data_IF_248943902265
#
_entry.id   IF_248943902265
#
_cell.length_a   1.000
_cell.length_b   1.000
_cell.length_c   1.000
_cell.angle_alpha   90.00
_cell.angle_beta   90.00
_cell.angle_gamma   90.00
#
_symmetry.space_group_name_H-M   'P 1'
#
loop_
_entity.id
_entity.type
_entity.pdbx_description
1 polymer ?
#
# COMPACT_ATOMS: atom_id res chain seq x y z
N UNK A 1 -4.68 -18.26 12.06
CA UNK A 1 -3.12 -18.52 12.63
C UNK A 1 -2.67 -16.85 12.48
N UNK A 2 -2.40 -16.45 13.71
CA UNK A 2 -1.93 -14.72 12.93
C UNK A 2 -0.58 -15.35 12.86
N UNK A 3 -0.47 -14.81 11.40
CA UNK A 3 0.98 -14.37 11.06
C UNK A 3 2.07 -14.07 11.55
N UNK A 4 3.23 -14.47 11.69
CA UNK A 4 4.71 -13.88 12.31
C UNK A 4 4.81 -12.24 12.00
N UNK A 5 5.01 -11.68 13.14
CA UNK A 5 5.31 -10.18 13.19
C UNK A 5 6.86 -10.19 12.56
N UNK A 6 6.75 -9.12 11.68
CA UNK A 6 7.88 -8.99 11.33
C UNK A 6 8.27 -6.97 10.85
N UNK A 7 9.21 -6.30 11.20
CA UNK A 7 10.09 -5.64 10.50
C UNK A 7 10.52 -5.57 9.40
N UNK A 8 11.70 -6.70 9.86
CA UNK A 8 12.37 -7.11 8.39
C UNK A 8 11.58 -7.68 7.10
N UNK A 9 11.70 -7.10 6.18
CA UNK A 9 11.39 -7.89 4.89
C UNK A 9 10.98 -9.37 4.87
N UNK A 10 9.75 -10.37 4.19
CA UNK A 10 9.30 -11.13 4.52
C UNK A 10 8.29 -11.74 3.48
N UNK A 11 8.78 -12.34 2.59
CA UNK A 11 7.57 -12.48 1.64
C UNK A 11 6.66 -13.85 1.95
N UNK A 12 6.67 -14.61 2.99
CA UNK A 12 5.81 -15.65 3.65
C UNK A 12 4.77 -15.06 4.50
N UNK A 13 4.68 -13.64 5.06
CA UNK A 13 3.99 -12.77 5.54
C UNK A 13 2.95 -12.27 4.68
N UNK A 14 3.37 -11.87 3.51
CA UNK A 14 2.62 -11.33 2.64
C UNK A 14 1.98 -12.28 1.63
N UNK A 15 2.62 -13.52 1.51
CA UNK A 15 1.86 -14.58 1.00
C UNK A 15 0.52 -14.98 2.35
N UNK A 16 0.82 -15.09 3.20
CA UNK A 16 0.06 -15.47 4.53
C UNK A 16 -1.71 -14.06 4.15
N UNK A 17 -0.68 -13.17 4.12
CA UNK A 17 -2.29 -11.70 4.20
C UNK A 17 -2.92 -12.35 3.16
N UNK A 18 -2.05 -11.93 1.57
CA UNK A 18 -3.26 -12.61 0.08
C UNK A 18 -3.43 -13.85 0.64
N UNK A 19 -3.63 -14.72 1.46
CA UNK A 19 -4.32 -15.70 1.05
C UNK A 19 -5.49 -15.74 2.29
N UNK A 20 -5.18 -14.73 3.63
CA UNK A 20 -6.30 -14.20 3.96
C UNK A 20 -7.35 -13.57 3.71
N UNK A 21 -7.10 -12.57 2.78
CA UNK A 21 -8.04 -11.56 2.33
C UNK A 21 -8.29 -11.91 1.56
N UNK A 22 -7.89 -13.40 0.68
CA UNK A 22 -8.67 -13.66 -0.37
C UNK A 22 -9.91 -14.82 0.17
N UNK A 23 -9.68 -15.68 1.18
CA UNK A 23 -10.80 -16.50 2.01
C UNK A 23 -11.79 -15.81 2.67
N UNK A 24 -11.46 -14.09 3.51
CA UNK A 24 -12.27 -13.42 3.72
C UNK A 24 -13.11 -12.52 2.72
N UNK A 25 -12.58 -12.16 1.23
CA UNK A 25 -13.11 -12.23 0.11
C UNK A 25 -14.39 -13.42 0.00
N UNK A 26 -14.15 -14.36 -0.31
CA UNK A 26 -14.94 -15.52 -0.20
C UNK A 26 -16.06 -15.43 0.62
N UNK A 27 -15.48 -15.29 2.17
CA UNK A 27 -16.56 -16.14 3.14
C UNK A 27 -17.55 -14.44 3.04
N UNK A 28 -17.13 -13.32 2.58
CA UNK A 28 -17.96 -12.32 2.59
C UNK A 28 -18.63 -11.89 0.75
N UNK A 29 -18.35 -12.75 0.06
CA UNK A 29 -19.43 -13.18 -1.91
C UNK A 29 -20.57 -13.82 -0.88
N UNK A 30 -20.17 -14.68 0.16
CA UNK A 30 -21.13 -16.22 -0.01
C UNK A 30 -22.17 -15.13 0.80
N UNK A 31 -21.72 -14.09 1.63
CA UNK A 31 -22.40 -13.67 2.78
C UNK A 31 -23.19 -12.80 1.95
N UNK A 32 -23.09 -11.83 1.16
CA UNK A 32 -23.53 -10.79 0.14
C UNK A 32 -24.94 -12.19 -0.76
N UNK A 33 -24.13 -12.50 -1.17
CA UNK A 33 -24.78 -13.66 -2.02
C UNK A 33 -26.28 -14.14 -1.32
N UNK A 34 -25.82 -14.58 -0.11
CA UNK A 34 -27.31 -15.10 1.07
C UNK A 34 -28.06 -14.01 0.90
N UNK A 35 -28.23 -12.42 1.86
CA UNK A 35 -28.45 -11.56 2.47
C UNK A 35 -29.22 -10.88 1.23
N UNK A 36 -28.63 -10.59 -0.30
CA UNK A 36 -28.96 -9.88 -1.13
C UNK A 36 -29.97 -10.83 -2.14
N UNK A 37 -30.41 -12.29 -1.73
CA UNK A 37 -30.64 -13.08 -2.49
C UNK A 37 -32.50 -12.99 -2.70
N UNK A 38 -33.33 -12.42 -2.33
CA UNK A 38 -34.44 -11.10 -2.75
C UNK A 38 -34.54 -10.58 -3.92
N UNK A 39 -33.13 -9.70 -4.30
CA UNK A 39 -33.01 -8.65 -5.21
C UNK A 39 -32.25 -9.16 -6.37
N UNK A 40 -31.50 -10.20 -6.03
CA UNK A 40 -29.56 -10.15 -7.04
C UNK A 40 -30.12 -12.25 -7.15
N UNK A 41 -30.38 -12.17 -8.13
CA UNK A 41 -30.46 -13.79 -8.71
C UNK A 41 -29.09 -14.63 -9.04
N UNK A 42 -28.08 -14.99 -8.63
CA UNK A 42 -26.84 -15.33 -9.02
C UNK A 42 -26.90 -16.86 -9.12
N UNK A 43 -25.94 -17.37 -10.13
CA UNK A 43 -26.07 -18.67 -10.30
C UNK A 43 -25.20 -19.37 -9.47
N UNK A 44 -25.42 -20.22 -8.74
CA UNK A 44 -24.68 -21.05 -7.55
C UNK A 44 -23.55 -21.86 -8.15
N UNK A 45 -23.75 -21.99 -9.29
CA UNK A 45 -22.18 -22.50 -9.93
C UNK A 45 -20.96 -21.45 -10.33
N UNK A 46 -21.72 -20.84 -10.63
CA UNK A 46 -20.68 -19.66 -10.65
C UNK A 46 -19.81 -19.22 -9.92
N UNK A 47 -21.03 -18.63 -8.87
CA UNK A 47 -20.28 -18.33 -7.17
C UNK A 47 -19.29 -19.37 -6.78
N UNK A 48 -20.04 -20.57 -7.03
CA UNK A 48 -18.91 -21.49 -6.65
C UNK A 48 -17.58 -21.66 -6.92
N UNK A 49 -17.66 -21.44 -8.33
CA UNK A 49 -16.34 -21.34 -8.95
C UNK A 49 -15.53 -20.45 -9.01
N UNK A 50 -16.10 -19.09 -8.76
CA UNK A 50 -15.22 -18.09 -8.44
C UNK A 50 -14.55 -18.07 -7.22
N UNK A 51 -14.90 -19.05 -5.83
CA UNK A 51 -14.67 -19.15 -4.95
C UNK A 51 -13.80 -19.98 -5.17
N UNK A 52 -13.73 -21.38 -5.47
CA UNK A 52 -12.85 -21.86 -5.87
C UNK A 52 -11.75 -21.32 -6.53
N UNK A 53 -11.34 -20.30 -7.70
CA UNK A 53 -10.50 -19.81 -8.12
C UNK A 53 -9.95 -18.58 -7.66
N UNK A 54 -10.47 -17.45 -6.72
CA UNK A 54 -10.17 -17.24 -5.24
C UNK A 54 -9.21 -17.42 -4.63
N UNK A 55 -9.70 -18.51 -4.27
CA UNK A 55 -9.38 -19.30 -2.95
C UNK A 55 -7.48 -20.08 -3.81
N UNK A 56 -7.58 -19.99 -4.68
CA UNK A 56 -6.41 -21.13 -5.65
C UNK A 56 -5.35 -19.88 -6.06
N UNK A 57 -5.72 -18.44 -6.63
CA UNK A 57 -4.85 -17.97 -7.22
C UNK A 57 -5.11 -16.39 -6.89
N UNK A 58 -4.13 -15.64 -6.88
CA UNK A 58 -4.16 -14.33 -5.90
C UNK A 58 -5.36 -13.61 -7.28
N UNK A 59 -5.58 -12.61 -6.34
CA UNK A 59 -6.64 -11.75 -7.12
C UNK A 59 -6.18 -10.14 -7.88
N UNK A 60 -6.71 -9.70 -8.89
CA UNK A 60 -6.74 -8.61 -9.56
C UNK A 60 -6.84 -7.42 -8.13
N UNK A 61 -6.01 -5.97 -7.88
CA UNK A 61 -6.50 -5.57 -6.64
C UNK A 61 -7.77 -4.85 -7.43
N UNK A 62 -8.06 -4.73 -8.75
CA UNK A 62 -9.11 -4.05 -9.04
C UNK A 62 -10.59 -4.98 -8.76
N UNK A 63 -10.33 -6.03 -8.73
CA UNK A 63 -11.32 -7.39 -7.85
C UNK A 63 -11.68 -6.97 -6.83
N UNK A 64 -10.71 -6.70 -5.61
CA UNK A 64 -10.98 -6.28 -4.42
C UNK A 64 -12.32 -4.90 -4.68
N UNK A 65 -11.16 -4.51 -5.21
CA UNK A 65 -11.93 -2.58 -4.98
C UNK A 65 -13.30 -2.94 -5.92
N UNK A 66 -13.47 -3.71 -6.69
CA UNK A 66 -14.94 -3.61 -7.30
C UNK A 66 -15.75 -4.69 -6.00
N UNK A 67 -15.24 -5.34 -5.15
CA UNK A 67 -16.03 -5.94 -3.85
C UNK A 67 -16.39 -5.03 -3.04
N UNK A 68 -15.29 -3.97 -2.74
CA UNK A 68 -15.95 -2.29 -1.66
C UNK A 68 -17.05 -1.77 -2.16
N UNK A 69 -16.96 -1.68 -3.92
CA UNK A 69 -17.99 -0.65 -4.47
C UNK A 69 -19.22 -1.46 -4.98
N UNK A 70 -19.20 -3.16 -4.38
CA UNK A 70 -20.45 -3.48 -4.89
C UNK A 70 -20.88 -4.01 -3.04
N UNK A 71 -20.42 -3.84 -1.45
CA UNK A 71 -20.84 -3.34 -0.66
C UNK A 71 -21.53 -2.43 -0.52
N UNK A 72 -20.67 -1.29 -0.88
CA UNK A 72 -21.46 0.12 -0.92
C UNK A 72 -22.96 0.33 -1.73
N UNK A 73 -23.02 -0.55 -2.87
CA UNK A 73 -24.46 -0.66 -3.77
C UNK A 73 -25.04 -1.45 -3.21
N UNK A 74 -24.89 -2.65 -2.08
CA UNK A 74 -25.98 -2.85 -1.56
C UNK A 74 -26.41 -2.35 0.09
N UNK A 75 -25.74 -1.71 -0.04
CA UNK A 75 -25.55 -0.71 1.45
C UNK A 75 -27.08 0.17 1.18
N UNK A 76 -26.49 0.83 -0.63
CA UNK A 76 -27.27 1.96 -0.65
C UNK A 76 -28.82 1.66 -1.16
N UNK A 77 -29.34 0.26 -1.57
CA UNK A 77 -29.93 -0.44 -2.16
C UNK A 77 -30.04 -0.48 -3.60
N UNK A 78 -28.92 0.19 -4.46
CA UNK A 78 -28.45 -0.13 -5.77
C UNK A 78 -28.32 -1.47 -6.31
N UNK A 79 -29.46 -2.68 -6.44
CA UNK A 79 -29.36 -3.77 -6.69
C UNK A 79 -29.07 -3.79 -8.21
N UNK A 80 -29.29 -3.06 -9.22
CA UNK A 80 -29.18 -3.06 -10.74
C UNK A 80 -27.19 -2.68 -10.60
N UNK A 81 -26.40 -1.69 -9.91
CA UNK A 81 -25.11 -1.66 -9.88
C UNK A 81 -24.68 -3.29 -8.94
N UNK A 82 -25.04 -3.63 -8.09
CA UNK A 82 -24.91 -4.51 -7.49
C UNK A 82 -25.31 -5.88 -8.07
N UNK A 83 -25.86 -5.61 -8.62
CA UNK A 83 -25.40 -7.20 -9.81
C UNK A 83 -24.63 -7.43 -10.77
N UNK A 84 -24.21 -5.81 -11.11
CA UNK A 84 -23.49 -5.69 -12.34
C UNK A 84 -21.74 -5.95 -11.40
N UNK A 85 -21.18 -5.81 -10.48
CA UNK A 85 -20.24 -5.70 -9.59
C UNK A 85 -20.13 -7.35 -9.08
N UNK A 86 -21.03 -7.97 -8.82
CA UNK A 86 -21.11 -9.18 -8.39
C UNK A 86 -20.53 -10.38 -9.62
N UNK A 87 -21.35 -9.87 -10.78
CA UNK A 87 -21.33 -10.72 -12.01
C UNK A 87 -19.44 -10.07 -12.72
N UNK A 88 -19.30 -9.01 -12.54
CA UNK A 88 -17.86 -8.35 -12.81
C UNK A 88 -16.93 -9.55 -11.73
N UNK A 89 -16.95 -9.27 -10.07
CA UNK A 89 -15.67 -10.07 -9.75
C UNK A 89 -15.90 -11.78 -9.90
N UNK A 90 -17.41 -12.16 -9.68
CA UNK A 90 -17.68 -13.66 -10.23
C UNK A 90 -16.55 -14.17 -11.52
N UNK A 91 -16.51 -13.33 -12.53
CA UNK A 91 -16.01 -13.61 -13.85
C UNK A 91 -14.64 -12.54 -13.76
N UNK A 92 -14.03 -12.14 -13.07
CA UNK A 92 -12.85 -11.75 -12.41
C UNK A 92 -11.30 -12.63 -13.10
N UNK A 93 -10.56 -12.43 -13.71
CA UNK A 93 -9.63 -13.76 -14.04
C UNK A 93 -8.26 -13.05 -13.23
N UNK A 94 -7.76 -14.37 -12.70
CA UNK A 94 -6.40 -14.22 -11.25
C UNK A 94 -5.84 -12.84 -12.07
N UNK A 95 -4.92 -13.04 -10.97
CA UNK A 95 -3.74 -11.82 -11.24
C UNK A 95 -2.26 -12.65 -11.98
N UNK A 96 -1.41 -11.74 -12.33
CA UNK A 96 -0.20 -12.52 -12.74
C UNK A 96 0.32 -12.76 -12.10
N UNK A 97 1.88 -13.73 -11.64
CA UNK A 97 2.78 -13.60 -11.40
C UNK A 97 3.73 -12.65 -11.27
N UNK A 98 3.55 -11.58 -12.62
CA UNK A 98 4.31 -10.62 -12.92
C UNK A 98 3.46 -9.34 -12.06
N UNK A 99 4.23 -8.60 -12.05
CA UNK A 99 3.88 -7.01 -11.54
C UNK A 99 3.75 -6.43 -12.51
N UNK A 100 2.59 -5.88 -13.07
CA UNK A 100 2.19 -4.30 -14.22
C UNK A 100 2.10 -3.60 -14.05
N UNK A 101 2.73 -2.58 -14.44
CA UNK A 101 2.80 -1.30 -14.45
C UNK A 101 1.67 -0.06 -15.38
N UNK A 102 0.69 0.34 -14.85
CA UNK A 102 -0.53 0.61 -15.75
C UNK A 102 -0.57 2.25 -15.97
N UNK A 103 -1.06 3.16 -16.82
CA UNK A 103 -1.26 4.42 -16.34
C UNK A 103 -2.30 4.78 -16.10
N UNK A 104 -2.51 5.35 -15.12
CA UNK A 104 -4.27 6.78 -15.00
C UNK A 104 -4.31 7.41 -16.43
N UNK A 105 -5.68 6.70 -16.97
CA UNK A 105 -5.90 7.03 -17.95
C UNK A 105 -7.24 8.60 -18.05
N UNK A 106 -7.79 8.53 -16.36
CA UNK A 106 -8.94 9.46 -16.62
C UNK A 106 -10.39 9.19 -15.88
N UNK A 107 -10.79 10.00 -15.54
CA UNK A 107 -12.48 9.89 -14.96
C UNK A 107 -13.62 8.76 -15.98
N UNK A 108 -12.94 8.51 -17.40
CA UNK A 108 -13.59 7.87 -18.15
C UNK A 108 -13.37 6.44 -18.43
N UNK A 109 -11.88 6.19 -17.71
CA UNK A 109 -11.78 5.15 -17.78
C UNK A 109 -11.69 4.17 -16.51
N UNK A 110 -12.46 2.80 -16.34
CA UNK A 110 -13.05 2.06 -15.06
C UNK A 110 -12.10 1.72 -13.91
N UNK A 111 -10.56 1.34 -14.30
CA UNK A 111 -9.37 1.29 -13.42
C UNK A 111 -8.88 2.46 -12.77
N UNK A 112 -8.61 3.29 -13.25
CA UNK A 112 -8.28 4.96 -12.73
C UNK A 112 -9.62 5.42 -12.15
N UNK A 113 -10.64 5.54 -12.17
CA UNK A 113 -12.06 6.09 -11.23
C UNK A 113 -11.85 5.22 -10.28
N UNK A 114 -11.74 3.78 -10.36
CA UNK A 114 -11.88 2.70 -8.51
C UNK A 114 -10.60 2.93 -8.05
N UNK A 115 -9.48 2.94 -9.10
CA UNK A 115 -8.12 3.62 -8.14
C UNK A 115 -8.23 5.03 -7.30
N UNK A 116 -9.23 5.95 -7.71
CA UNK A 116 -8.86 7.29 -7.21
C UNK A 116 -10.60 6.98 -6.37
N UNK A 117 -11.27 6.53 -6.59
CA UNK A 117 -12.06 6.02 -5.09
C UNK A 117 -11.75 5.48 -3.98
N UNK A 118 -11.06 4.75 -4.19
CA UNK A 118 -9.97 4.09 -3.18
C UNK A 118 -9.36 4.68 -2.12
N UNK A 119 -8.33 5.89 -2.83
CA UNK A 119 -7.32 6.23 -2.42
C UNK A 119 -7.64 8.21 -1.85
N UNK A 120 -8.78 8.58 -2.48
CA UNK A 120 -9.39 10.01 -2.76
C UNK A 120 -10.56 9.55 -1.06
N UNK A 121 -9.64 9.50 -0.37
CA UNK A 121 -10.50 9.57 1.05
C UNK A 121 -10.92 10.32 2.13
N UNK A 122 -10.40 11.68 1.50
CA UNK A 122 -10.53 13.00 2.41
C UNK A 122 -11.33 14.23 1.16
N UNK A 123 -12.57 14.19 1.34
CA UNK A 123 -13.30 15.28 0.99
C UNK A 123 -13.01 16.67 0.93
N UNK A 124 -12.34 17.26 2.07
CA UNK A 124 -11.73 18.33 2.54
C UNK A 124 -9.96 18.51 1.33
N UNK A 125 -9.47 17.45 1.45
CA UNK A 125 -8.01 17.84 0.75
C UNK A 125 -8.10 16.52 -0.82
N UNK A 126 -8.82 16.99 -1.82
CA UNK A 126 -9.18 15.55 -2.55
C UNK A 126 -7.24 15.30 -3.23
N UNK A 127 -7.58 14.04 -3.58
CA UNK A 127 -6.34 13.65 -4.02
C UNK A 127 -6.92 13.57 -5.43
N UNK A 128 -5.73 14.37 -6.39
CA UNK A 128 -6.29 14.89 -7.36
C UNK A 128 -4.85 14.22 -8.80
N UNK A 129 -5.43 13.38 -9.32
CA UNK A 129 -4.44 12.90 -10.40
C UNK A 129 -5.02 12.94 -11.66
N UNK A 130 -3.41 13.13 -12.71
CA UNK A 130 -3.44 13.59 -14.15
C UNK A 130 -2.68 12.20 -14.75
N UNK A 131 -3.50 12.21 -16.09
CA UNK A 131 -2.86 11.18 -16.98
C UNK A 131 -1.25 11.89 -17.16
N UNK A 132 -0.56 11.24 -17.08
CA UNK A 132 0.86 11.41 -17.14
C UNK A 132 1.37 11.48 -18.29
N UNK A 133 2.51 12.54 -19.13
CA UNK A 133 2.87 12.24 -20.44
C UNK A 133 3.38 10.80 -21.04
N UNK A 134 3.44 10.61 -22.00
CA UNK A 134 3.95 9.54 -22.87
C UNK A 134 5.52 8.88 -21.82
N UNK A 135 6.18 10.14 -21.81
CA UNK A 135 7.87 10.68 -21.55
C UNK A 135 7.85 10.19 -20.15
N UNK A 136 7.29 10.86 -19.41
CA UNK A 136 7.40 10.39 -18.19
C UNK A 136 6.79 9.09 -17.53
N UNK A 137 5.56 8.74 -18.04
CA UNK A 137 5.20 7.31 -18.23
C UNK A 137 6.32 6.15 -18.23
N UNK A 138 6.75 6.50 -19.50
CA UNK A 138 8.08 5.54 -20.00
C UNK A 138 9.62 5.42 -19.23
N UNK A 139 9.73 6.90 -18.72
CA UNK A 139 10.85 7.20 -17.44
C UNK A 139 10.59 6.59 -16.34
N UNK A 140 9.03 6.90 -15.51
CA UNK A 140 9.07 6.34 -14.30
C UNK A 140 9.01 4.80 -14.72
N UNK A 141 8.49 4.18 -15.68
CA UNK A 141 8.27 2.44 -15.78
C UNK A 141 9.84 2.29 -15.99
N UNK A 142 10.38 2.40 -16.34
CA UNK A 142 12.00 2.42 -16.68
C UNK A 142 12.63 2.11 -15.23
N UNK A 143 12.37 3.58 -14.43
CA UNK A 143 13.47 3.63 -13.15
C UNK A 143 12.52 2.35 -12.05
N UNK A 144 11.34 2.09 -11.99
CA UNK A 144 10.44 0.72 -11.44
C UNK A 144 11.63 -0.55 -11.94
N UNK A 145 11.47 -0.74 -12.72
CA UNK A 145 12.50 -2.11 -13.72
C UNK A 145 13.38 -1.74 -12.84
N UNK A 146 15.00 -0.80 -13.10
CA UNK A 146 15.75 -0.20 -12.72
C UNK A 146 15.97 -0.76 -10.98
N UNK A 147 15.22 -0.13 -10.29
CA UNK A 147 14.90 -0.28 -8.80
C UNK A 147 14.73 -1.46 -8.74
N UNK A 148 13.58 -2.27 -8.88
CA UNK A 148 13.75 -3.27 -9.06
C UNK A 148 14.37 -4.65 -8.96
N UNK A 149 15.19 -4.11 -10.14
CA UNK A 149 16.62 -5.03 -10.19
C UNK A 149 17.77 -5.00 -9.72
N UNK A 150 18.09 -3.26 -8.97
CA UNK A 150 18.66 -3.26 -7.78
C UNK A 150 18.55 -3.82 -7.10
N UNK A 151 17.22 -3.46 -6.08
CA UNK A 151 16.55 -4.14 -4.82
C UNK A 151 16.68 -5.89 -4.98
N UNK A 152 16.65 -6.28 -5.95
CA UNK A 152 17.15 -7.95 -6.51
C UNK A 152 18.43 -8.25 -5.88
N UNK A 153 19.44 -7.46 -6.61
CA UNK A 153 20.98 -7.74 -6.18
C UNK A 153 20.88 -6.78 -4.89
N UNK A 154 20.43 -6.21 -4.36
CA UNK A 154 21.47 -5.68 -2.85
C UNK A 154 20.33 -5.86 -1.86
N UNK A 155 19.47 -6.55 -2.11
CA UNK A 155 17.89 -6.42 -0.52
C UNK A 155 17.29 -7.57 -1.20
N UNK A 156 17.60 -8.82 -1.54
CA UNK A 156 16.88 -9.69 -2.09
C UNK A 156 14.99 -10.31 -1.59
N UNK A 157 15.75 -10.19 -0.28
CA UNK A 157 14.46 -10.23 0.57
C UNK A 157 13.47 -8.83 0.58
N UNK A 158 13.62 -7.53 0.41
CA UNK A 158 12.86 -6.99 0.41
C UNK A 158 12.25 -6.77 -1.08
N UNK A 159 12.77 -6.81 -2.43
CA UNK A 159 12.60 -6.95 -3.35
C UNK A 159 11.22 -8.49 -3.40
N UNK A 160 11.90 -9.23 -2.90
CA UNK A 160 10.84 -11.17 -2.71
C UNK A 160 9.64 -10.04 -2.45
N UNK A 161 9.39 -9.71 -1.24
CA UNK A 161 8.45 -8.56 -0.37
C UNK A 161 7.44 -7.76 -1.34
N UNK A 162 8.18 -7.29 -2.27
CA UNK A 162 7.53 -6.23 -2.88
C UNK A 162 6.86 -6.74 -4.34
N UNK A 163 7.52 -7.90 -5.13
CA UNK A 163 7.05 -8.62 -6.26
C UNK A 163 6.21 -9.49 -5.43
N UNK A 164 6.59 -10.29 -4.83
CA UNK A 164 5.05 -11.12 -3.72
C UNK A 164 3.73 -10.60 -3.90
N UNK A 165 4.19 -9.42 -2.91
CA UNK A 165 2.97 -8.40 -2.47
C UNK A 165 1.91 -7.35 -3.89
N UNK A 166 3.29 -6.76 -4.49
CA UNK A 166 2.42 -5.97 -5.57
C UNK A 166 1.83 -6.56 -6.53
N UNK A 167 0.87 -6.70 -7.41
CA UNK A 167 0.22 -7.20 -9.01
C UNK A 167 0.22 -5.93 -9.67
N UNK A 168 -0.02 -4.86 -9.25
CA UNK A 168 -0.22 -3.51 -10.24
C UNK A 168 0.44 -2.00 -9.44
N UNK A 169 0.90 -1.49 -10.41
CA UNK A 169 1.90 -0.34 -10.41
C UNK A 169 0.78 0.71 -11.48
N UNK A 170 0.03 1.40 -10.41
CA UNK A 170 -0.52 2.39 -11.84
C UNK A 170 0.26 4.30 -11.60
N UNK A 171 0.50 4.51 -12.87
CA UNK A 171 0.93 5.90 -12.41
C UNK A 171 0.12 6.59 -13.43
N UNK A 172 0.00 8.06 -12.55
CA UNK A 172 -0.19 9.34 -13.20
C UNK A 172 0.84 10.57 -12.41
N UNK A 173 0.38 11.35 -12.64
CA UNK A 173 0.70 12.76 -12.66
C UNK A 173 -0.04 14.25 -11.51
N UNK A 174 0.61 14.40 -10.34
CA UNK A 174 -0.03 15.13 -9.70
C UNK A 174 0.08 16.82 -10.30
N UNK A 175 -0.78 17.40 -9.99
CA UNK A 175 -1.03 18.72 -10.57
C UNK A 175 0.30 19.64 -10.71
N UNK A 176 0.25 20.52 -11.75
CA UNK A 176 1.48 21.12 -12.54
C UNK A 176 0.81 22.69 -11.70
N UNK A 177 -0.26 23.18 -11.40
CA UNK A 177 -0.55 24.34 -11.18
C UNK A 177 0.51 24.74 -9.69
N UNK A 178 1.01 25.96 -9.82
CA UNK A 178 1.72 26.15 -8.26
C UNK A 178 1.07 27.05 -7.65
N UNK A 179 0.79 26.54 -6.13
CA UNK A 179 -0.04 26.11 -5.23
C UNK A 179 -1.19 25.36 -5.07
N UNK A 180 -1.15 23.78 -5.91
CA UNK A 180 -1.80 22.89 -5.68
C UNK A 180 -0.67 21.73 -4.65
N UNK A 181 -1.77 21.15 -4.30
CA UNK A 181 -0.93 19.94 -3.47
C UNK A 181 -0.88 19.01 -4.60
N UNK A 182 0.63 18.50 -4.49
CA UNK A 182 1.14 17.18 -5.45
C UNK A 182 0.97 15.70 -4.62
N UNK A 183 0.92 14.61 -5.13
CA UNK A 183 1.58 13.43 -4.40
C UNK A 183 2.68 13.03 -4.63
N UNK A 184 2.90 11.89 -3.67
CA UNK A 184 4.14 11.11 -4.25
C UNK A 184 3.86 9.92 -4.42
N UNK A 185 3.41 9.32 -3.63
CA UNK A 185 2.05 8.15 -4.04
C UNK A 185 1.09 7.74 -3.03
N UNK A 186 0.14 6.79 -3.22
CA UNK A 186 -0.97 6.20 -2.59
C UNK A 186 -0.99 4.58 -2.41
N UNK A 187 -1.54 4.41 -0.98
CA UNK A 187 -2.05 2.92 -0.92
C UNK A 187 -3.43 2.77 -0.46
N UNK A 188 -4.15 1.93 -0.73
CA UNK A 188 -5.53 2.25 0.11
C UNK A 188 -5.73 0.53 0.36
N UNK A 189 -6.33 0.13 1.88
CA UNK A 189 -6.78 -1.29 1.73
C UNK A 189 -7.88 -2.12 0.66
N UNK A 190 -8.67 -1.14 0.01
CA UNK A 190 -9.47 -1.67 -1.36
C UNK A 190 -8.63 -2.09 -2.34
N UNK A 191 -7.22 -1.40 -2.06
CA UNK A 191 -6.29 -1.84 -3.64
C UNK A 191 -5.45 -3.21 -2.94
N UNK A 192 -5.53 -3.72 -1.97
CA UNK A 192 -4.34 -4.78 -1.59
C UNK A 192 -3.83 -5.12 -2.81
N UNK A 193 -2.43 -5.40 -2.97
CA UNK A 193 -1.58 -5.51 -4.27
C UNK A 193 -1.08 -4.82 -5.19
N UNK A 194 -1.98 -3.11 -5.04
CA UNK A 194 -1.92 -2.25 -5.74
C UNK A 194 -0.90 -0.62 -5.71
N UNK A 195 -0.46 -0.52 -5.44
CA UNK A 195 0.10 1.50 -5.73
C UNK A 195 0.08 2.06 -6.49
N UNK A 196 -0.80 3.46 -6.16
CA UNK A 196 -0.69 4.80 -7.27
C UNK A 196 0.69 5.42 -7.00
N UNK A 197 1.81 5.66 -8.05
CA UNK A 197 3.21 6.64 -7.91
C UNK A 197 2.77 7.70 -8.68
N UNK A 198 3.34 8.82 -8.59
CA UNK A 198 3.46 9.72 -9.23
C UNK A 198 4.92 9.77 -10.21
N UNK A 199 4.39 9.63 -11.63
CA UNK A 199 5.27 9.36 -12.87
C UNK A 199 6.12 10.32 -12.86
N UNK A 200 6.23 11.77 -12.30
CA UNK A 200 7.14 12.83 -12.26
C UNK A 200 8.40 12.98 -11.39
N UNK A 201 8.02 12.58 -9.86
CA UNK A 201 8.77 12.87 -8.47
C UNK A 201 10.01 12.27 -8.55
N UNK A 202 9.56 10.57 -8.39
CA UNK A 202 11.18 9.77 -8.58
C UNK A 202 12.02 9.98 -9.70
N UNK A 203 13.59 11.06 -9.43
CA UNK A 203 14.03 11.35 -10.69
C UNK A 203 15.38 10.41 -10.57
N UNK A 204 15.51 9.54 -9.72
CA UNK A 204 16.44 8.48 -9.42
C UNK A 204 16.71 7.34 -9.06
N UNK A 205 16.92 6.04 -9.21
CA UNK A 205 16.62 4.71 -8.77
C UNK A 205 16.38 4.34 -6.44
N UNK A 206 17.36 5.68 -6.51
CA UNK A 206 17.11 5.74 -5.31
C UNK A 206 15.81 6.97 -4.65
N UNK A 207 15.36 7.09 -5.07
CA UNK A 207 14.02 7.74 -5.28
C UNK A 207 12.68 6.84 -5.33
N UNK A 208 12.92 6.07 -6.47
CA UNK A 208 12.25 4.92 -7.18
C UNK A 208 12.19 3.68 -5.91
N UNK A 209 13.35 3.30 -5.06
CA UNK A 209 13.19 2.21 -4.49
C UNK A 209 12.60 2.48 -2.53
N UNK A 210 12.97 3.88 -2.63
CA UNK A 210 12.44 4.22 -1.38
C UNK A 210 10.97 4.52 -1.74
N UNK A 211 10.84 4.89 -2.71
CA UNK A 211 8.89 5.11 -3.16
C UNK A 211 8.00 3.81 -3.18
N UNK A 212 8.99 2.32 -3.64
CA UNK A 212 8.49 1.49 -3.51
C UNK A 212 8.28 0.50 -2.18
N UNK A 213 9.66 0.80 -1.92
CA UNK A 213 9.46 0.38 -0.06
C UNK A 213 8.93 1.04 0.83
N UNK A 214 8.23 1.99 0.30
CA UNK A 214 7.27 2.95 1.03
C UNK A 214 5.77 2.97 1.03
N UNK A 215 5.30 2.44 0.00
CA UNK A 215 3.87 2.29 -0.75
C UNK A 215 3.73 0.34 -0.05
N UNK A 216 4.81 0.08 -0.41
CA UNK A 216 4.53 -1.56 -0.95
C UNK A 216 4.47 -1.77 0.88
N UNK A 217 4.64 -0.86 1.85
CA UNK A 217 5.22 -1.24 3.65
C UNK A 217 3.57 -0.79 3.98
N UNK A 218 2.93 0.48 3.19
CA UNK A 218 1.67 0.61 3.62
C UNK A 218 0.43 -0.28 3.33
N UNK A 219 1.05 -0.96 2.10
CA UNK A 219 0.03 -2.21 1.42
C UNK A 219 0.39 -3.37 2.65
N UNK A 220 1.47 -3.68 3.40
CA UNK A 220 1.67 -4.60 4.36
C UNK A 220 1.12 -4.68 5.59
N UNK A 221 1.21 -3.23 5.96
CA UNK A 221 0.58 -2.59 7.20
C UNK A 221 -0.82 -2.64 7.59
N UNK A 222 -2.09 -2.44 5.83
CA UNK A 222 -2.75 -3.09 5.93
C UNK A 222 -2.99 -4.66 6.14
N UNK A 223 -2.40 -5.24 5.54
CA UNK A 223 -2.35 -7.15 6.27
C UNK A 223 -2.16 -7.10 7.57
N UNK A 224 -1.69 -6.73 8.13
CA UNK A 224 -1.47 -6.53 9.70
C UNK A 224 -3.06 -6.18 10.24
N UNK A 225 -3.59 -5.28 9.74
CA UNK A 225 -4.91 -4.40 9.88
C UNK A 225 -5.97 -5.69 9.70
N UNK A 226 -6.04 -6.52 8.88
CA UNK A 226 -7.04 -7.54 8.59
C UNK A 226 -7.72 -8.00 9.84
N UNK A 227 -7.42 -7.94 11.16
CA UNK A 227 -8.30 -8.74 12.50
C UNK A 227 -8.55 -7.90 13.19
N UNK A 228 -7.45 -6.61 13.23
CA UNK A 228 -7.46 -5.88 14.01
C UNK A 228 -6.35 -4.29 13.71
N UNK A 229 -6.74 -3.23 14.34
CA UNK A 229 -6.00 -2.42 14.29
C UNK A 229 -4.87 -2.08 14.63
N UNK A 230 -3.66 -1.36 14.54
CA UNK A 230 -2.44 -1.13 14.94
C UNK A 230 -2.58 -0.29 16.50
N UNK A 231 -3.31 0.67 16.60
CA UNK A 231 -3.93 2.06 17.30
C UNK A 231 -5.01 1.56 18.03
N UNK A 232 -5.43 1.49 19.53
CA UNK A 232 -6.94 1.50 19.66
C UNK A 232 -7.62 2.86 19.50
N UNK A 233 -6.04 4.19 19.62
CA UNK A 233 -6.86 5.28 19.75
C UNK A 233 -7.94 5.74 18.15
N UNK A 234 -8.66 6.75 18.51
CA UNK A 234 -10.05 6.70 17.55
C UNK A 234 -9.51 7.63 16.56
N UNK A 235 -9.92 7.89 15.51
CA UNK A 235 -9.83 8.90 14.49
C UNK A 235 -10.13 9.97 15.35
N UNK A 236 -10.41 11.62 14.62
CA UNK A 236 -11.13 12.84 15.76
C UNK A 236 -9.82 12.74 17.14
N UNK A 237 -9.12 11.68 17.80
CA UNK A 237 -8.18 12.27 18.47
C UNK A 237 -7.08 12.72 17.13
N UNK A 238 -6.65 14.02 17.48
CA UNK A 238 -5.73 14.06 16.81
C UNK A 238 -4.11 14.90 17.28
N UNK A 239 -3.13 14.53 16.59
CA UNK A 239 -1.91 15.15 17.00
C UNK A 239 -0.67 15.51 15.87
N UNK A 240 0.03 16.20 16.77
CA UNK A 240 0.95 17.38 15.89
C UNK A 240 1.71 15.76 15.02
N UNK A 241 2.09 16.40 13.68
CA UNK A 241 2.62 15.29 13.25
C UNK A 241 3.97 16.44 12.76
N UNK A 242 5.42 15.42 12.98
CA UNK A 242 6.69 16.56 12.24
C UNK A 242 6.69 16.34 11.07
N UNK A 243 6.03 15.18 9.93
CA UNK A 243 5.82 15.84 8.60
C UNK A 243 4.31 15.90 8.20
N UNK A 244 3.69 16.92 8.66
CA UNK A 244 2.49 17.72 8.08
C UNK A 244 2.22 19.39 9.07
N UNK A 245 1.80 20.09 8.82
CA UNK A 245 1.35 21.10 8.93
C UNK A 245 0.04 20.45 10.09
N UNK A 246 -0.67 19.87 9.58
CA UNK A 246 -1.89 19.84 9.80
C UNK A 246 -1.70 18.47 10.99
N UNK A 247 -2.60 18.59 12.30
CA UNK A 247 -2.50 17.42 12.97
C UNK A 247 -3.16 16.29 12.48
N UNK A 248 -2.63 14.87 12.58
CA UNK A 248 -3.01 13.51 12.35
C UNK A 248 -3.58 12.64 13.47
N UNK A 249 -4.27 11.54 12.91
CA UNK A 249 -5.01 10.29 13.84
C UNK A 249 -3.45 10.04 14.31
N UNK A 250 -3.78 9.54 15.14
CA UNK A 250 -2.19 8.46 15.53
C UNK A 250 -2.26 7.25 14.70
N UNK A 251 -2.80 6.45 14.09
CA UNK A 251 -3.22 5.53 12.92
C UNK A 251 -1.94 6.38 11.96
N UNK A 252 -2.24 7.51 11.27
CA UNK A 252 -1.79 7.97 10.35
C UNK A 252 0.07 8.12 10.85
N UNK A 253 0.10 8.78 12.24
CA UNK A 253 1.17 8.80 12.59
C UNK A 253 1.91 7.57 12.77
N UNK A 254 1.42 6.28 13.39
CA UNK A 254 1.98 5.74 13.26
C UNK A 254 2.51 4.67 11.95
N UNK A 255 1.73 4.78 11.17
CA UNK A 255 2.14 4.32 9.78
C UNK A 255 3.38 4.77 8.78
N UNK A 256 2.95 6.02 9.28
CA UNK A 256 4.05 6.77 8.89
C UNK A 256 5.39 6.62 9.81
N UNK A 257 5.66 6.27 10.70
CA UNK A 257 6.82 6.29 11.14
C UNK A 257 7.21 4.96 10.99
N UNK A 258 6.08 3.79 11.40
CA UNK A 258 7.17 2.51 10.67
C UNK A 258 7.75 2.72 9.35
N UNK A 259 6.93 3.39 8.45
CA UNK A 259 7.43 3.25 7.05
C UNK A 259 8.63 4.25 6.99
N UNK A 260 9.07 5.45 7.75
CA UNK A 260 10.07 5.98 7.77
C UNK A 260 11.25 5.00 7.87
N UNK A 261 10.89 4.08 9.14
CA UNK A 261 12.00 3.17 9.29
C UNK A 261 12.07 1.65 8.01
N UNK A 262 11.28 1.64 7.60
CA UNK A 262 11.46 0.84 6.36
C UNK A 262 12.41 1.82 5.06
N UNK A 263 11.95 2.86 5.09
CA UNK A 263 12.38 3.54 3.75
C UNK A 263 14.17 3.82 4.11
N UNK A 264 14.19 4.41 5.88
CA UNK A 264 15.88 3.90 6.40
C UNK A 264 16.82 3.04 5.95
N UNK A 265 16.04 1.41 6.14
CA UNK A 265 16.33 0.29 5.83
C UNK A 265 16.84 0.41 3.94
N UNK A 266 15.95 0.95 3.77
CA UNK A 266 16.01 0.67 2.11
C UNK A 266 17.50 1.55 1.46
N UNK A 267 17.12 2.87 1.99
CA UNK A 267 18.08 3.98 1.82
C UNK A 267 19.82 3.42 2.46
N UNK A 268 19.90 2.89 3.67
CA UNK A 268 21.13 2.08 3.75
C UNK A 268 21.43 0.95 3.33
N UNK A 269 20.88 0.32 2.71
CA UNK A 269 21.45 -0.90 1.81
C UNK A 269 21.80 0.12 0.93
N UNK A 270 21.17 0.96 0.15
CA UNK A 270 21.62 1.51 -1.08
C UNK A 270 23.33 2.53 -0.72
N UNK A 271 23.36 3.00 0.07
CA UNK A 271 23.90 3.64 0.57
C UNK A 271 25.90 2.76 1.10
N UNK A 272 25.72 1.99 0.96
CA UNK A 272 26.24 0.82 1.24
C UNK A 272 26.45 -0.08 -0.55
N UNK A 273 25.97 0.06 -1.33
CA UNK A 273 25.92 -0.46 -2.01
C UNK A 273 27.08 -0.28 -3.17
N UNK A 274 27.58 -1.20 -3.87
CA UNK A 274 29.12 -0.94 -4.62
C UNK A 274 28.10 -0.83 -5.96
N UNK A 275 26.79 -1.06 -6.43
CA UNK A 275 25.88 -1.29 -7.81
C UNK A 275 25.71 0.64 -8.28
N UNK A 276 25.64 1.65 -6.75
CA UNK A 276 24.96 2.63 -7.08
C UNK A 276 26.06 3.64 -7.41
N UNK A 277 25.88 4.53 -8.02
CA UNK A 277 27.30 5.62 -8.44
C UNK A 277 27.41 6.51 -6.83
N UNK A 278 28.82 7.12 -7.00
CA UNK A 278 29.22 7.67 -5.64
C UNK A 278 27.94 8.52 -5.17
N UNK A 279 27.67 9.19 -6.69
CA UNK A 279 26.50 10.61 -5.92
C UNK A 279 25.33 9.70 -5.37
N UNK A 280 24.96 8.72 -5.99
CA UNK A 280 23.60 8.18 -5.55
C UNK A 280 23.78 7.66 -4.27
N UNK A 281 24.87 6.91 -4.25
CA UNK A 281 25.12 6.39 -2.36
C UNK A 281 25.30 7.41 -1.84
N UNK A 282 25.85 8.79 -1.99
CA UNK A 282 25.68 10.12 -1.28
C UNK A 282 24.50 10.74 -0.67
N UNK A 283 23.46 10.22 -1.90
CA UNK A 283 21.84 10.80 -1.69
C UNK A 283 21.58 10.01 -0.75
N UNK A 284 21.58 8.44 -0.85
CA UNK A 284 20.91 7.74 -0.08
C UNK A 284 21.30 7.65 1.44
N UNK A 285 22.83 8.12 1.28
CA UNK A 285 23.20 8.34 2.62
C UNK A 285 22.47 9.53 3.85
N UNK A 286 22.08 10.89 2.82
CA UNK A 286 20.98 11.88 2.98
C UNK A 286 19.81 11.56 2.99
N UNK A 287 19.16 10.90 2.50
CA UNK A 287 18.05 10.23 2.82
C UNK A 287 17.78 9.35 4.11
N UNK A 288 18.44 8.75 4.16
CA UNK A 288 18.56 7.92 5.39
C UNK A 288 18.61 8.66 6.68
N UNK A 289 19.51 9.39 6.91
CA UNK A 289 19.59 10.45 7.70
C UNK A 289 18.46 10.86 7.64
N UNK A 290 17.92 11.58 7.35
CA UNK A 290 16.72 12.79 7.29
C UNK A 290 16.08 11.68 7.67
N UNK A 291 15.34 10.20 7.08
CA UNK A 291 14.27 9.34 7.84
C UNK A 291 14.66 9.01 8.91
N UNK A 292 15.49 8.84 9.62
CA UNK A 292 16.61 8.54 10.95
C UNK A 292 15.22 9.54 11.86
N UNK A 293 15.93 10.88 12.20
CA UNK A 293 15.25 11.79 12.41
C UNK A 293 13.50 12.04 12.20
N UNK A 294 12.88 11.81 10.71
CA UNK A 294 11.50 11.96 11.05
C UNK A 294 11.05 10.04 11.82
N UNK A 295 11.78 9.18 11.94
CA UNK A 295 11.50 7.93 12.77
C UNK A 295 11.44 8.68 14.03
N UNK A 296 12.69 9.30 14.74
CA UNK A 296 12.37 9.62 16.07
C UNK A 296 11.31 10.27 16.40
N UNK A 297 11.01 11.46 15.70
CA UNK A 297 10.24 12.79 15.66
C UNK A 297 8.83 11.99 15.92
N UNK A 298 8.74 10.99 15.10
CA UNK A 298 7.19 10.07 14.82
C UNK A 298 6.85 9.35 16.25
N UNK A 299 7.93 8.47 16.59
CA UNK A 299 8.24 7.41 17.62
C UNK A 299 8.00 8.38 19.20
N UNK A 300 8.58 9.91 19.35
CA UNK A 300 8.31 10.43 20.53
C UNK A 300 6.56 10.49 20.84
N UNK A 301 6.31 10.77 19.29
CA UNK A 301 4.81 11.33 19.28
C UNK A 301 3.77 10.18 20.15
N UNK A 302 4.48 8.77 19.02
CA UNK A 302 3.61 7.69 19.83
C UNK A 302 4.03 7.15 20.89
N UNK A 303 5.25 7.55 22.07
CA UNK A 303 5.08 6.85 23.47
C UNK A 303 4.77 7.25 23.92
N UNK A 304 3.97 8.61 23.82
CA UNK A 304 3.89 9.80 24.52
C UNK A 304 2.10 9.78 24.57
N UNK A 305 1.65 9.15 23.45
CA UNK A 305 0.04 9.03 23.19
C UNK A 305 -0.48 8.28 22.21
N UNK A 306 -0.12 7.21 22.17
CA UNK A 306 -0.50 5.89 21.47
C UNK A 306 -0.78 5.04 22.35
N UNK A 307 -2.03 4.47 22.48
CA UNK A 307 -2.72 3.20 22.93
C UNK A 307 -2.91 2.46 22.25
N UNK A 308 -1.42 1.66 22.53
CA UNK A 308 -1.16 0.03 21.02
C UNK A 308 -1.75 -0.87 21.36
N UNK A 309 -2.24 -1.21 20.47
CA UNK A 309 -2.51 -2.61 20.72
C UNK A 309 -1.35 -3.84 20.87
N UNK A 310 -1.20 -4.96 21.13
CA UNK A 310 -0.29 -5.39 21.18
C UNK A 310 0.25 -5.83 19.94
N UNK A 311 -0.15 -6.45 19.09
CA UNK A 311 0.07 -6.71 17.35
C UNK A 311 1.02 -4.74 17.70
N UNK A 312 0.49 -3.93 17.51
CA UNK A 312 0.89 -2.41 17.35
C UNK A 312 2.08 -2.58 17.91
N UNK A 313 2.12 -2.64 19.14
CA UNK A 313 3.32 -2.40 20.30
C UNK A 313 4.70 -3.45 19.44
N UNK A 314 4.55 -5.01 19.45
CA UNK A 314 5.54 -5.17 19.10
C UNK A 314 5.37 -5.07 17.63
N UNK A 315 5.22 -5.07 16.53
CA UNK A 315 6.06 -4.20 15.47
C UNK A 315 6.45 -2.74 15.70
N UNK A 316 5.80 -1.94 16.69
CA UNK A 316 6.53 -0.24 16.23
C UNK A 316 8.30 -1.03 17.97
N UNK A 317 7.77 -1.81 17.90
CA UNK A 317 9.08 -2.13 19.02
C UNK A 317 10.21 -3.07 17.99
N UNK A 318 9.70 -3.43 17.05
CA UNK A 318 10.73 -4.50 16.13
C UNK A 318 11.62 -3.12 15.05
N UNK A 319 10.58 -2.40 14.81
CA UNK A 319 10.88 -0.90 14.05
C UNK A 319 12.08 -0.41 15.09
N UNK A 320 11.78 -0.03 16.30
CA UNK A 320 12.74 0.71 16.84
C UNK A 320 13.85 0.16 17.07
N UNK A 321 13.79 -1.13 17.68
CA UNK A 321 15.11 -2.45 17.91
C UNK A 321 16.49 -2.10 16.81
N UNK A 322 15.65 -1.88 15.13
CA UNK A 322 16.43 -1.82 13.87
C UNK A 322 16.97 -0.62 14.18
N UNK A 323 16.13 0.64 14.36
CA UNK A 323 16.44 2.09 14.21
C UNK A 323 17.91 1.99 14.94
N UNK A 324 17.60 1.67 16.46
CA UNK A 324 18.47 1.93 17.65
C UNK A 324 19.69 1.08 17.11
N UNK A 325 19.92 -0.23 16.58
CA UNK A 325 20.92 -0.79 16.09
C UNK A 325 21.44 -0.40 14.59
N UNK A 326 20.92 0.14 14.13
CA UNK A 326 21.26 0.88 12.46
C UNK A 326 22.17 2.38 12.78
N UNK A 327 21.82 2.99 13.92
CA UNK A 327 21.72 4.62 14.31
C UNK A 327 22.93 4.24 15.29
N UNK A 328 23.13 3.23 16.16
CA UNK A 328 24.30 3.34 17.52
C UNK A 328 23.54 3.78 18.37
N UNK A 329 22.45 3.88 19.20
CA UNK A 329 21.53 3.83 19.58
C UNK A 329 21.33 3.44 20.87
N UNK A 330 21.83 2.94 21.99
CA UNK A 330 21.89 1.92 23.14
C UNK A 330 20.35 2.14 23.53
N UNK A 331 19.67 0.78 23.76
CA UNK A 331 18.63 0.50 24.22
C UNK A 331 18.67 0.43 25.40
N UNK A 332 17.99 1.89 25.99
CA UNK A 332 18.08 2.27 27.46
C UNK A 332 16.94 1.46 28.33
#
# INVERSE_FOLDING_TARGET
MTAPLSFYPNHDIVQAFDLTTRERLVDSLNYLAEVSSEHIELSANELEQANVRIRQQSILPETLAAYYELVGAIQSGDFDEARALFQEVLNAEPASDTLKVIPYLGADDIPSIRYIRQVDTDPDNPFNIHPSSQEDFARAKQLIEESLELLQSENPALFAEITTLLKRIMLGSGPKEKGQFTFDGASAPGLWGAIVLNAVEPVDVVDMAQTLAHESCHNLLFGYCIDDQLVNNPDSERHASPLRIDPRPLDGIYHATFVLARMHYTAATLADSPRVSAELQQKACQEMKAREVGFYDGLATLKKHADYTDQGKALMDAAEAYMNKATGKQVS
#
